data_IF_328227464365
#
_entry.id   IF_328227464365
#
_cell.length_a   1.000
_cell.length_b   1.000
_cell.length_c   1.000
_cell.angle_alpha   90.00
_cell.angle_beta   90.00
_cell.angle_gamma   90.00
#
_symmetry.space_group_name_H-M   'P 1'
#
loop_
_entity.id
_entity.type
_entity.pdbx_description
1 polymer ?
#
# COMPACT_ATOMS: atom_id res chain seq x y z
N UNK A 1 1.29 -10.30 19.22
CA UNK A 1 2.05 -9.62 19.08
C UNK A 1 2.81 -9.29 20.37
N UNK A 2 4.42 -9.26 20.54
CA UNK A 2 4.73 -8.79 21.36
C UNK A 2 5.03 -7.20 22.02
N UNK A 3 4.77 -6.67 22.70
CA UNK A 3 4.75 -5.17 23.26
C UNK A 3 6.79 -5.25 23.32
N UNK A 4 7.02 -4.19 22.65
CA UNK A 4 8.83 -4.32 23.02
C UNK A 4 8.72 -3.85 24.12
N UNK A 5 10.16 -4.52 25.11
CA UNK A 5 10.58 -4.03 25.94
C UNK A 5 11.01 -2.59 26.26
N UNK A 6 11.05 -1.95 27.31
CA UNK A 6 11.51 -0.53 27.81
C UNK A 6 12.86 -0.45 27.34
N UNK A 7 13.40 0.50 26.00
CA UNK A 7 14.64 0.25 26.11
C UNK A 7 14.57 0.09 24.57
N UNK A 8 13.90 -0.79 24.20
CA UNK A 8 13.96 -1.00 22.31
C UNK A 8 13.75 -0.25 21.08
N UNK A 9 14.20 -0.07 20.56
CA UNK A 9 13.72 1.12 19.27
C UNK A 9 13.13 0.13 18.50
N UNK A 10 12.31 0.96 18.09
CA UNK A 10 11.42 0.07 16.89
C UNK A 10 11.53 1.18 15.85
N UNK A 11 11.60 0.80 14.45
CA UNK A 11 11.58 1.02 13.36
C UNK A 11 10.65 1.24 12.80
N UNK A 12 9.82 2.79 12.78
CA UNK A 12 8.57 2.96 11.89
C UNK A 12 8.93 3.10 10.04
N UNK A 13 8.64 2.54 9.56
CA UNK A 13 8.47 3.17 8.00
C UNK A 13 7.38 3.68 7.48
N UNK A 14 7.79 4.98 7.26
CA UNK A 14 6.79 5.74 6.36
C UNK A 14 6.62 5.61 5.27
N UNK A 15 5.65 4.13 4.77
CA UNK A 15 5.48 4.03 3.34
C UNK A 15 4.66 5.86 2.55
N UNK A 16 5.61 6.52 1.80
CA UNK A 16 4.93 7.30 0.65
C UNK A 16 4.73 6.68 -0.40
N UNK A 17 3.27 6.94 -0.93
CA UNK A 17 3.13 6.11 -2.41
C UNK A 17 1.61 6.95 -2.41
N UNK A 18 0.87 6.62 -4.02
CA UNK A 18 0.07 7.04 -4.51
C UNK A 18 -0.92 5.76 -4.38
N UNK A 19 -1.95 5.47 -4.15
CA UNK A 19 -2.71 4.23 -3.94
C UNK A 19 -3.03 3.74 -5.17
N UNK A 20 -3.17 3.29 -5.50
CA UNK A 20 -3.14 2.23 -7.41
C UNK A 20 -1.59 2.30 -8.17
N UNK A 21 -1.14 3.63 -7.42
CA UNK A 21 0.18 3.41 -8.29
C UNK A 21 0.78 2.07 -7.45
N UNK A 22 0.91 1.03 -8.29
CA UNK A 22 1.47 -0.52 -8.16
C UNK A 22 3.25 -0.25 -8.76
N UNK A 23 3.57 0.37 -9.37
CA UNK A 23 4.78 0.56 -9.94
C UNK A 23 5.70 1.51 -9.56
N UNK A 24 5.12 2.09 -8.81
CA UNK A 24 5.61 3.62 -8.02
C UNK A 24 6.07 4.89 -9.06
N UNK A 25 5.81 4.85 -10.22
CA UNK A 25 5.92 5.95 -11.29
C UNK A 25 5.29 7.49 -11.06
N UNK A 26 4.43 6.91 -10.42
CA UNK A 26 3.81 8.50 -9.61
C UNK A 26 2.63 8.51 -10.16
N UNK A 27 2.34 7.48 -11.26
CA UNK A 27 0.98 7.84 -12.43
C UNK A 27 0.03 6.87 -12.02
N UNK A 28 -1.57 6.83 -11.98
CA UNK A 28 -2.27 5.50 -11.48
C UNK A 28 -2.05 5.08 -13.10
N UNK A 29 -2.04 4.31 -14.29
CA UNK A 29 -2.35 3.40 -15.53
C UNK A 29 -2.21 2.23 -15.42
N UNK A 30 -2.78 1.54 -17.04
CA UNK A 30 -3.16 0.34 -17.58
C UNK A 30 -1.63 -0.32 -16.95
N UNK A 31 -0.39 0.19 -16.53
CA UNK A 31 0.76 -0.36 -15.84
C UNK A 31 0.78 -0.80 -14.62
N UNK A 32 -0.25 -0.38 -13.88
CA UNK A 32 -0.74 -0.61 -12.31
C UNK A 32 -1.22 -1.92 -12.93
N UNK A 33 -2.31 -1.88 -13.07
CA UNK A 33 -3.40 -2.92 -13.56
C UNK A 33 -2.99 -4.43 -13.95
N UNK A 34 -1.76 -4.21 -14.84
CA UNK A 34 -1.10 -5.08 -14.70
C UNK A 34 -0.45 -5.65 -13.81
N UNK A 35 -0.07 -5.03 -13.15
CA UNK A 35 1.15 -5.44 -11.80
C UNK A 35 0.21 -6.14 -10.93
N UNK A 36 -0.95 -5.16 -10.57
CA UNK A 36 -1.77 -6.08 -9.80
C UNK A 36 -2.47 -7.51 -10.29
N UNK A 37 -2.81 -7.78 -11.57
CA UNK A 37 -3.01 -9.12 -12.00
C UNK A 37 -1.73 -10.06 -12.06
N UNK A 38 -0.77 -9.67 -11.95
CA UNK A 38 0.59 -10.29 -11.89
C UNK A 38 0.58 -10.85 -10.18
N UNK A 39 0.55 -9.77 -9.38
CA UNK A 39 0.28 -10.15 -8.28
C UNK A 39 -0.86 -11.16 -7.05
N UNK A 40 -2.28 -10.99 -8.44
CA UNK A 40 -3.25 -11.70 -8.28
C UNK A 40 -2.92 -13.25 -8.62
N UNK A 41 -1.98 -13.47 -9.94
CA UNK A 41 -1.60 -14.30 -10.35
C UNK A 41 -0.07 -15.03 -8.98
N UNK A 42 -0.06 -14.98 -8.22
CA UNK A 42 1.04 -15.46 -6.76
C UNK A 42 2.44 -14.75 -6.84
N UNK A 43 2.61 -13.39 -7.63
CA UNK A 43 3.97 -12.63 -8.06
C UNK A 43 4.28 -12.18 -6.39
N UNK A 44 5.51 -12.24 -6.21
CA UNK A 44 5.61 -11.72 -4.47
C UNK A 44 5.60 -10.50 -4.92
N UNK A 45 4.94 -9.41 -3.84
CA UNK A 45 5.25 -7.82 -3.97
C UNK A 45 6.06 -7.76 -2.91
N UNK A 46 6.52 -6.30 -3.35
CA UNK A 46 7.15 -5.48 -2.29
C UNK A 46 6.29 -4.90 -1.38
N UNK A 47 7.26 -4.02 -0.87
CA UNK A 47 6.24 -3.38 0.36
C UNK A 47 5.35 -2.74 0.28
N UNK A 48 5.89 -1.41 -0.59
CA UNK A 48 4.75 -0.52 -0.92
C UNK A 48 3.61 -1.44 -1.76
N UNK A 49 3.49 -2.21 -2.68
CA UNK A 49 2.62 -3.32 -3.07
C UNK A 49 1.62 -3.94 -2.18
N UNK A 50 2.22 -4.34 -1.47
CA UNK A 50 1.40 -4.69 -0.10
C UNK A 50 0.36 -3.93 0.33
N UNK A 51 0.58 -2.82 -0.01
CA UNK A 51 0.03 -1.64 0.45
C UNK A 51 -1.41 -0.24 -0.41
N UNK A 52 -0.03 -0.16 -1.72
CA UNK A 52 -0.57 0.28 -2.52
C UNK A 52 -1.42 -0.42 -3.83
N UNK A 53 -1.84 -1.99 -3.66
CA UNK A 53 -2.47 -2.54 -4.76
C UNK A 53 -3.32 -3.10 -3.72
N UNK A 54 -3.78 -3.24 -2.60
CA UNK A 54 -4.98 -3.57 -1.76
C UNK A 54 -6.11 -2.45 -1.25
N UNK A 55 -6.35 -2.34 -2.71
CA UNK A 55 -7.68 -0.86 -2.79
C UNK A 55 -8.98 -0.99 -1.47
N UNK A 56 -8.97 -2.23 -1.34
CA UNK A 56 -10.31 -3.14 -0.50
C UNK A 56 -9.79 -3.34 0.66
N UNK A 57 -8.43 -3.12 0.87
CA UNK A 57 -7.66 -3.24 2.43
C UNK A 57 -8.31 -4.59 3.15
N UNK A 58 -8.52 -5.88 2.31
CA UNK A 58 -8.54 -7.05 3.02
C UNK A 58 -7.71 -7.62 3.47
N UNK A 59 -6.24 -6.83 3.28
CA UNK A 59 -5.19 -7.96 3.21
C UNK A 59 -4.54 -8.51 2.23
N UNK A 60 -5.64 -8.69 1.27
CA UNK A 60 -5.39 -9.87 0.02
C UNK A 60 -5.11 -8.98 -1.70
N UNK A 61 -3.31 -8.99 -1.78
CA UNK A 61 -3.21 -8.90 -3.99
C UNK A 61 -3.98 -9.82 -4.95
N UNK A 62 -5.68 -9.44 -4.51
CA UNK A 62 -6.11 -10.33 -5.92
C UNK A 62 -7.37 -9.39 -6.70
N UNK A 63 -7.77 -9.88 -7.95
CA UNK A 63 -8.11 -8.99 -9.10
C UNK A 63 -9.33 -8.02 -8.72
N UNK A 64 -9.77 -8.22 -7.36
CA UNK A 64 -10.24 -7.15 -7.24
C UNK A 64 -9.65 -5.80 -6.93
N UNK A 65 -8.59 -5.73 -6.59
CA UNK A 65 -7.71 -4.52 -6.56
C UNK A 65 -7.22 -3.85 -8.01
N UNK A 66 -6.84 -5.39 -8.93
CA UNK A 66 -6.48 -4.59 -10.54
C UNK A 66 -8.35 -3.79 -11.04
N UNK A 67 -9.38 -4.71 -10.48
CA UNK A 67 -10.50 -4.34 -11.36
C UNK A 67 -10.78 -2.50 -10.90
N UNK A 68 -10.79 -2.37 -9.49
CA UNK A 68 -10.61 -0.99 -8.89
C UNK A 68 -9.83 -0.16 -9.36
N UNK A 69 -8.18 -0.48 -9.65
CA UNK A 69 -7.78 -0.06 -10.60
C UNK A 69 -7.84 0.30 -11.69
N UNK A 70 -8.55 -0.22 -12.77
CA UNK A 70 -8.89 -0.36 -14.05
C UNK A 70 -10.21 0.90 -13.90
N UNK A 71 -10.92 0.41 -13.06
CA UNK A 71 -12.69 2.04 -13.04
C UNK A 71 -11.97 2.83 -12.57
N UNK A 72 -10.79 3.47 -11.89
CA UNK A 72 -10.63 4.45 -11.54
C UNK A 72 -10.06 5.20 -12.90
N UNK A 73 -8.94 4.16 -13.57
CA UNK A 73 -8.57 4.92 -14.91
C UNK A 73 -9.66 5.31 -16.32
N UNK A 74 -10.60 4.42 -15.96
CA UNK A 74 -12.25 4.75 -16.54
C UNK A 74 -12.88 5.91 -15.99
N UNK A 75 -13.20 5.82 -14.84
CA UNK A 75 -13.41 7.39 -14.14
C UNK A 75 -14.76 6.76 -13.67
N UNK A 76 -15.03 5.30 -13.62
CA UNK A 76 -16.23 4.85 -12.33
C UNK A 76 -15.52 4.65 -11.37
N UNK A 77 -14.64 4.77 -10.98
CA UNK A 77 -14.53 4.55 -9.52
C UNK A 77 -13.33 5.39 -9.02
N UNK A 78 -13.32 6.68 -7.42
CA UNK A 78 -12.62 6.74 -7.06
C UNK A 78 -11.11 6.18 -6.29
N UNK A 79 -10.19 5.68 -6.19
CA UNK A 79 -9.24 5.76 -5.61
C UNK A 79 -8.73 6.86 -4.58
N UNK A 80 -9.56 6.61 -2.72
CA UNK A 80 -9.61 7.51 -1.86
C UNK A 80 -8.83 7.11 -1.41
N UNK A 81 -8.32 6.02 -0.51
CA UNK A 81 -7.33 6.07 0.31
C UNK A 81 -7.06 4.35 0.03
N UNK A 82 -5.96 3.48 0.70
CA UNK A 82 -5.54 2.41 1.00
C UNK A 82 -4.22 1.88 2.07
N UNK A 83 -5.08 2.44 3.37
CA UNK A 83 -4.56 2.04 4.77
C UNK A 83 -3.12 3.37 4.69
N UNK A 84 -2.68 3.99 3.93
CA UNK A 84 -1.78 5.72 4.22
C UNK A 84 -2.73 6.66 4.55
N UNK A 85 -3.39 6.03 5.66
CA UNK A 85 -3.87 7.95 5.90
C UNK A 85 -3.00 8.39 6.39
N UNK A 86 -2.59 9.69 5.21
CA UNK A 86 -2.01 10.78 5.51
C UNK A 86 -1.18 11.02 6.67
N UNK A 87 0.23 11.11 6.41
CA UNK A 87 1.50 11.94 7.13
C UNK A 87 1.31 12.06 8.65
N UNK A 88 1.72 10.76 9.43
CA UNK A 88 2.32 11.22 10.16
C UNK A 88 4.22 10.99 9.93
N UNK A 89 4.54 11.57 9.56
CA UNK A 89 6.15 12.34 10.36
C UNK A 89 5.89 11.86 11.81
N UNK A 90 6.11 11.21 12.27
CA UNK A 90 6.47 10.76 13.85
C UNK A 90 7.77 10.67 13.73
N UNK A 91 8.55 10.87 14.24
CA UNK A 91 9.79 11.07 14.70
C UNK A 91 9.98 9.33 15.66
N UNK A 92 10.80 8.85 15.51
CA UNK A 92 11.54 7.94 16.57
C UNK A 92 10.58 8.09 17.10
N UNK A 93 9.66 6.85 17.31
CA UNK A 93 9.55 6.57 19.08
C UNK A 93 10.23 6.09 19.77
N UNK A 94 11.52 6.27 20.59
CA UNK A 94 11.91 5.72 21.68
C UNK A 94 11.29 6.02 22.52
N UNK A 95 10.80 4.55 23.32
CA UNK A 95 10.68 4.52 24.61
C UNK A 95 11.83 4.23 25.31
N UNK A 96 12.02 5.69 26.00
CA UNK A 96 13.03 6.15 26.80
C UNK A 96 12.60 6.13 28.34
N UNK A 97 12.89 5.31 29.23
CA UNK A 97 12.90 5.83 30.55
C UNK A 97 12.29 6.97 30.92
#
# INVERSE_FOLDING_TARGET
MTIPGVGESVSIGILEGICGDANGDGEVNILDVIIDLQLSGGGTPNESQRILADLNRDGKLNVLGAVITFQHIVGLASINDCGVTDTQSIGTVVITK
#
